data_IF_484707184118
#
_entry.id   IF_484707184118
#
_cell.length_a   1.000
_cell.length_b   1.000
_cell.length_c   1.000
_cell.angle_alpha   90.00
_cell.angle_beta   90.00
_cell.angle_gamma   90.00
#
_symmetry.space_group_name_H-M   'P 1'
#
loop_
_entity.id
_entity.type
_entity.pdbx_description
1 polymer ?
#
# COMPACT_ATOMS: atom_id res chain seq x y z
N UNK A 1 17.54 12.68 10.53
CA UNK A 1 16.72 13.33 9.82
C UNK A 1 15.39 13.63 10.46
N UNK A 2 14.39 14.36 10.45
CA UNK A 2 12.98 14.64 10.55
C UNK A 2 12.25 14.67 9.18
N UNK A 3 11.60 13.23 8.87
CA UNK A 3 10.67 13.52 7.82
C UNK A 3 9.81 14.68 7.81
N UNK A 4 9.01 14.83 6.72
CA UNK A 4 8.26 15.72 6.37
C UNK A 4 7.28 15.34 5.28
N UNK A 5 6.15 15.77 5.47
CA UNK A 5 5.12 15.51 4.55
C UNK A 5 5.10 16.72 3.61
N UNK A 6 4.83 16.69 2.45
CA UNK A 6 4.83 18.06 1.34
C UNK A 6 4.13 17.66 0.59
N UNK A 7 3.44 18.65 -0.49
CA UNK A 7 2.49 18.15 -1.65
C UNK A 7 1.03 18.14 -1.37
N UNK A 8 0.36 19.01 -0.81
CA UNK A 8 -1.02 18.62 -0.60
C UNK A 8 -1.94 19.33 -1.78
N UNK A 9 -1.28 19.08 -3.04
CA UNK A 9 -2.00 19.72 -4.29
C UNK A 9 -3.32 18.71 -4.24
N UNK A 10 -3.36 17.56 -3.97
CA UNK A 10 -4.13 16.22 -4.14
C UNK A 10 -5.19 16.15 -2.60
N UNK A 11 -4.26 16.61 -1.66
CA UNK A 11 -5.27 16.33 -0.60
C UNK A 11 -6.48 16.46 -0.51
N UNK A 12 -7.12 15.54 0.11
CA UNK A 12 -8.25 16.02 0.28
C UNK A 12 -9.43 16.38 1.78
N UNK A 13 -9.71 16.94 2.11
CA UNK A 13 -10.62 17.25 3.33
C UNK A 13 -11.76 16.21 3.81
N UNK A 14 -11.59 15.20 5.11
CA UNK A 14 -12.73 14.38 5.57
C UNK A 14 -13.32 15.38 6.45
N UNK A 15 -14.85 15.60 6.37
CA UNK A 15 -14.84 16.07 8.08
C UNK A 15 -15.19 15.06 8.93
N UNK A 16 -15.23 15.60 10.19
CA UNK A 16 -14.72 14.47 11.13
C UNK A 16 -15.98 13.45 11.63
N UNK A 17 -17.10 13.99 11.08
CA UNK A 17 -18.09 12.87 11.10
C UNK A 17 -18.66 12.14 9.82
N UNK A 18 -17.61 12.11 9.14
CA UNK A 18 -18.05 11.65 7.97
C UNK A 18 -16.54 10.10 7.63
N UNK A 19 -17.47 8.77 7.89
CA UNK A 19 -16.61 7.37 8.00
C UNK A 19 -15.54 7.90 6.68
N UNK A 20 -16.73 7.84 5.44
CA UNK A 20 -16.02 7.77 3.84
C UNK A 20 -16.62 8.71 3.27
N UNK A 21 -15.79 8.75 2.28
CA UNK A 21 -15.90 9.86 0.99
C UNK A 21 -15.73 9.56 -0.04
N UNK A 22 -16.82 9.61 -1.38
CA UNK A 22 -16.45 9.22 -2.17
C UNK A 22 -16.02 10.69 -3.29
N UNK A 23 -15.61 9.89 -4.91
CA UNK A 23 -14.93 10.48 -5.93
C UNK A 23 -15.00 10.37 -7.23
N UNK A 24 -15.36 10.86 -7.78
CA UNK A 24 -15.35 10.64 -9.49
C UNK A 24 -14.31 10.42 -10.05
N UNK A 25 -13.18 11.37 -9.32
CA UNK A 25 -11.96 11.50 -10.10
C UNK A 25 -10.93 11.16 -9.40
N UNK A 26 -11.21 9.78 -9.74
CA UNK A 26 -9.04 9.18 -9.00
C UNK A 26 -8.28 9.51 -9.89
N UNK A 27 -7.37 10.16 -8.62
CA UNK A 27 -6.06 11.04 -9.21
C UNK A 27 -4.90 10.74 -7.54
N UNK A 28 -3.66 9.90 -8.08
CA UNK A 28 -2.49 9.79 -7.42
C UNK A 28 -1.67 8.82 -7.85
N UNK A 29 -0.66 8.18 -7.57
CA UNK A 29 0.45 7.02 -8.26
C UNK A 29 -0.28 5.63 -7.81
N UNK A 30 -0.49 4.74 -8.32
CA UNK A 30 -1.58 4.02 -8.41
C UNK A 30 -1.63 2.27 -7.88
N UNK A 31 0.56 2.54 -7.37
CA UNK A 31 0.88 1.54 -6.68
C UNK A 31 1.01 1.90 -5.68
N UNK A 32 0.60 2.53 -4.81
CA UNK A 32 0.15 3.67 -3.80
C UNK A 32 -1.52 3.59 -3.43
N UNK A 33 -2.27 3.59 -4.42
CA UNK A 33 -3.64 3.89 -4.26
C UNK A 33 -4.51 2.46 -3.44
N UNK A 34 -5.10 3.00 -2.16
CA UNK A 34 -5.85 1.64 -1.71
C UNK A 34 -7.01 0.97 -2.48
N UNK A 35 -7.67 -0.31 -2.46
CA UNK A 35 -7.94 -0.66 -4.12
C UNK A 35 -9.82 0.05 -4.02
N UNK A 36 -9.90 0.17 -2.17
CA UNK A 36 -11.43 0.69 -2.43
C UNK A 36 -11.50 2.31 -3.19
N UNK A 37 -10.29 2.80 -2.64
CA UNK A 37 -10.17 4.06 -4.03
C UNK A 37 -9.57 4.27 -5.05
N UNK A 38 -8.85 2.74 -5.78
CA UNK A 38 -8.91 3.18 -7.24
C UNK A 38 -9.85 2.55 -8.21
N UNK A 39 -10.44 1.20 -7.07
CA UNK A 39 -11.78 0.94 -8.25
C UNK A 39 -13.34 1.61 -7.81
N UNK A 40 -13.26 2.29 -6.91
CA UNK A 40 -15.09 3.03 -6.44
C UNK A 40 -14.79 4.44 -6.34
N UNK A 41 -13.34 4.81 -6.32
CA UNK A 41 -13.22 6.22 -5.97
C UNK A 41 -13.42 6.42 -3.98
N UNK A 42 -13.48 5.29 -3.07
CA UNK A 42 -14.22 5.64 -2.04
C UNK A 42 -12.69 5.40 -1.19
N UNK A 43 -12.88 6.85 -0.25
CA UNK A 43 -11.71 7.41 0.71
C UNK A 43 -12.23 7.54 1.98
N UNK A 44 -10.98 7.21 2.80
CA UNK A 44 -11.28 7.37 4.03
C UNK A 44 -9.92 7.86 4.65
N UNK A 45 -9.60 7.47 6.02
CA UNK A 45 -8.35 7.80 6.70
C UNK A 45 -7.75 6.28 6.37
N UNK A 46 -8.63 5.07 6.29
CA UNK A 46 -8.01 3.56 6.44
C UNK A 46 -7.48 3.75 4.56
N UNK A 47 -7.46 4.56 3.68
CA UNK A 47 -6.99 4.17 2.38
C UNK A 47 -5.28 4.75 2.63
N UNK A 48 -5.16 6.19 3.06
CA UNK A 48 -3.82 6.34 3.79
C UNK A 48 -3.19 5.67 5.03
N UNK A 49 -3.79 4.70 5.67
CA UNK A 49 -3.15 4.16 5.77
C UNK A 49 -2.71 2.86 5.02
N UNK A 50 -3.40 2.74 4.18
CA UNK A 50 -3.00 1.57 2.90
C UNK A 50 -1.51 1.84 2.44
N UNK A 51 -1.56 3.20 1.79
CA UNK A 51 -0.49 3.73 1.27
C UNK A 51 0.54 3.86 1.95
N UNK A 52 0.67 4.43 3.80
CA UNK A 52 1.74 4.07 4.57
C UNK A 52 2.18 2.94 4.71
N UNK A 53 1.29 1.70 4.61
CA UNK A 53 2.06 0.41 4.43
C UNK A 53 2.68 -0.16 3.20
N UNK A 54 2.28 0.42 2.38
CA UNK A 54 2.89 0.53 1.21
C UNK A 54 4.70 0.91 0.64
N UNK A 55 4.53 2.31 1.49
CA UNK A 55 6.08 3.21 2.09
C UNK A 55 6.55 1.93 2.89
N UNK A 56 5.87 1.19 3.92
CA UNK A 56 6.91 0.89 4.95
C UNK A 56 7.50 -0.43 4.16
N UNK A 57 6.82 -1.21 3.73
CA UNK A 57 7.65 -2.31 3.06
C UNK A 57 8.41 -2.09 1.82
N UNK A 58 8.09 -0.98 1.29
CA UNK A 58 9.59 -0.47 0.03
C UNK A 58 10.34 -0.38 0.69
N UNK A 59 10.53 0.51 2.22
CA UNK A 59 11.86 1.20 2.84
C UNK A 59 12.51 -0.07 3.42
N UNK A 60 11.68 -1.04 3.61
CA UNK A 60 12.15 -2.14 4.75
C UNK A 60 12.72 -2.96 3.05
N UNK A 61 12.27 -3.44 2.29
CA UNK A 61 12.46 -4.01 1.22
C UNK A 61 13.87 -3.69 0.02
N UNK A 62 13.73 -1.92 0.26
CA UNK A 62 14.81 -1.52 -1.01
C UNK A 62 13.93 -1.66 -1.85
N UNK A 63 13.03 -2.34 -2.22
CA UNK A 63 12.24 -2.37 -3.45
C UNK A 63 10.86 -1.22 -3.84
N UNK A 64 11.12 -1.02 -5.12
CA UNK A 64 9.72 0.25 -5.18
C UNK A 64 8.35 -1.22 -5.89
N UNK A 65 7.61 -0.48 -5.02
CA UNK A 65 5.60 -1.47 -5.58
C UNK A 65 5.79 -0.80 -7.02
N UNK A 66 6.58 -1.78 -7.82
CA UNK A 66 6.19 -1.84 -9.15
C UNK A 66 4.87 -1.58 -10.19
N UNK A 67 4.38 -0.54 -10.22
CA UNK A 67 3.47 -0.09 -11.34
C UNK A 67 3.79 -0.63 -12.54
N UNK A 68 3.02 -1.42 -13.07
CA UNK A 68 2.69 -2.29 -14.09
C UNK A 68 3.65 -1.21 -15.45
N UNK A 69 4.70 -1.68 -15.87
CA UNK A 69 5.19 -1.22 -17.09
C UNK A 69 5.02 -2.42 -17.75
N UNK A 70 3.91 -1.88 -18.53
CA UNK A 70 3.36 -2.84 -19.95
C UNK A 70 4.85 -3.21 -20.50
N UNK A 71 4.62 -4.57 -20.49
CA UNK A 71 5.78 -5.60 -21.31
C UNK A 71 6.66 -6.75 -20.07
N UNK A 72 6.54 -6.67 -19.49
CA UNK A 72 7.36 -7.00 -18.51
C UNK A 72 6.67 -7.95 -17.49
N UNK A 73 6.60 -9.22 -17.56
CA UNK A 73 5.44 -10.25 -17.35
C UNK A 73 6.07 -11.21 -15.89
N UNK A 74 7.03 -10.74 -15.51
CA UNK A 74 8.30 -11.65 -14.09
C UNK A 74 8.53 -10.51 -12.89
N UNK A 75 7.76 -9.45 -12.87
CA UNK A 75 8.07 -8.49 -11.59
C UNK A 75 6.60 -8.86 -10.41
N UNK A 76 7.04 -9.71 -9.80
CA UNK A 76 6.65 -10.25 -8.11
C UNK A 76 5.92 -8.98 -7.96
N UNK A 77 4.58 -8.14 -7.29
CA UNK A 77 4.46 -7.30 -6.81
C UNK A 77 5.14 -7.22 -5.23
N UNK A 78 5.16 -5.85 -4.97
CA UNK A 78 6.17 -6.12 -3.33
C UNK A 78 4.96 -6.78 -2.33
N UNK A 79 3.69 -6.29 -2.81
CA UNK A 79 2.62 -6.73 -1.31
C UNK A 79 2.36 -8.70 -1.81
N UNK A 80 2.50 -9.31 -3.03
CA UNK A 80 2.55 -10.96 -2.67
C UNK A 80 3.74 -11.33 -2.12
N UNK A 81 5.00 -10.56 -2.73
CA UNK A 81 6.28 -11.12 -1.91
C UNK A 81 5.93 -11.01 -0.24
N UNK A 82 5.53 -9.65 0.31
CA UNK A 82 5.95 -9.93 1.21
C UNK A 82 5.11 -11.08 2.37
N UNK A 83 3.70 -11.10 1.89
CA UNK A 83 2.84 -11.87 1.98
C UNK A 83 3.07 -13.20 1.87
N UNK A 84 3.65 -13.91 1.11
CA UNK A 84 4.61 -15.04 0.62
C UNK A 84 5.90 -15.31 1.95
N UNK A 85 6.34 -14.04 1.84
CA UNK A 85 7.54 -14.08 2.64
C UNK A 85 7.25 -14.40 4.27
N UNK A 86 6.07 -13.88 4.72
CA UNK A 86 5.25 -13.87 5.88
C UNK A 86 4.75 -15.09 6.53
N UNK A 87 4.07 -15.99 5.53
CA UNK A 87 3.56 -17.00 5.32
C UNK A 87 4.56 -18.16 5.47
N UNK A 88 5.69 -18.32 4.66
CA UNK A 88 6.35 -19.09 4.53
C UNK A 88 7.95 -19.13 5.61
N UNK A 89 7.41 -18.11 6.73
CA UNK A 89 8.48 -17.61 7.79
C UNK A 89 9.62 -16.97 7.26
N UNK A 90 9.95 -16.37 5.98
CA UNK A 90 11.36 -16.07 5.41
C UNK A 90 10.98 -14.16 5.34
N UNK A 91 10.50 -13.70 6.10
CA UNK A 91 10.20 -12.34 5.82
C UNK A 91 11.38 -11.58 5.71
N UNK A 92 12.46 -12.37 6.70
CA UNK A 92 14.10 -11.51 6.64
C UNK A 92 14.62 -11.17 5.60
N UNK A 93 14.23 -12.18 4.59
CA UNK A 93 14.84 -12.68 3.26
C UNK A 93 14.71 -11.40 2.06
N UNK A 94 13.48 -10.92 2.65
CA UNK A 94 12.95 -9.37 1.92
C UNK A 94 13.49 -8.14 2.04
N UNK A 95 14.46 -8.16 3.29
CA UNK A 95 14.66 -6.97 3.56
C UNK A 95 15.69 -6.75 2.94
N UNK A 96 16.04 -5.13 2.79
CA UNK A 96 17.27 -4.85 1.95
C UNK A 96 18.63 -5.20 2.77
N UNK A 97 19.53 -5.91 2.08
CA UNK A 97 20.80 -6.19 2.75
C UNK A 97 21.87 -4.87 2.90
N UNK A 98 21.49 -3.52 3.01
CA UNK A 98 21.57 -2.15 3.41
C UNK A 98 21.28 -2.35 4.95
N UNK A 99 20.20 -2.43 5.11
CA UNK A 99 19.78 -2.06 6.33
C UNK A 99 20.23 -3.28 7.50
N UNK A 100 20.13 -4.44 6.73
CA UNK A 100 21.46 -6.22 7.69
C UNK A 100 22.47 -5.55 8.50
N UNK A 101 23.21 -4.92 7.14
CA UNK A 101 24.74 -4.35 7.96
C UNK A 101 24.52 -3.32 8.62
N UNK A 102 23.46 -2.60 8.99
CA UNK A 102 23.17 -1.60 9.83
C UNK A 102 23.17 -1.75 11.16
N UNK A 103 23.58 -0.84 12.39
CA UNK A 103 23.39 -1.66 13.77
C UNK A 103 21.47 -1.42 13.93
N UNK A 104 20.56 -1.55 12.26
CA UNK A 104 19.21 -1.81 13.04
C UNK A 104 18.94 -3.67 13.34
N UNK A 105 17.85 -3.40 14.39
CA UNK A 105 17.83 -4.84 15.46
C UNK A 105 17.08 -5.58 14.07
N UNK A 106 16.95 -6.67 14.14
CA UNK A 106 16.22 -8.08 13.47
C UNK A 106 14.77 -7.53 13.31
N UNK A 107 14.58 -7.70 14.93
CA UNK A 107 13.31 -7.54 15.72
C UNK A 107 12.49 -6.44 15.21
N UNK A 108 13.38 -5.34 14.87
CA UNK A 108 12.61 -3.67 14.40
C UNK A 108 12.21 -3.86 13.19
N UNK A 109 12.82 -4.50 12.12
CA UNK A 109 12.88 -4.78 10.86
C UNK A 109 11.51 -5.77 10.51
N UNK A 110 11.63 -7.08 11.26
CA UNK A 110 10.47 -7.91 11.20
C UNK A 110 9.01 -7.18 11.63
N UNK A 111 9.33 -6.16 12.68
CA UNK A 111 8.06 -5.46 13.64
C UNK A 111 7.74 -4.59 12.51
N UNK A 112 8.10 -4.10 11.53
CA UNK A 112 8.06 -3.10 10.35
C UNK A 112 7.42 -3.60 9.15
N UNK A 113 7.92 -4.84 8.90
CA UNK A 113 7.14 -6.08 8.04
C UNK A 113 6.04 -6.20 8.44
N UNK A 114 5.86 -6.58 9.89
CA UNK A 114 4.52 -6.88 10.52
C UNK A 114 3.48 -5.84 10.41
N UNK A 115 3.60 -4.73 10.47
CA UNK A 115 2.76 -3.22 10.36
C UNK A 115 2.51 -2.92 9.04
N UNK A 116 3.72 -3.00 8.04
CA UNK A 116 2.87 -2.83 6.68
C UNK A 116 2.12 -3.95 6.49
N UNK A 117 2.36 -5.07 6.68
CA UNK A 117 1.20 -6.36 6.20
C UNK A 117 -0.28 -5.85 6.93
N UNK A 118 -0.19 -5.11 8.21
CA UNK A 118 -1.47 -4.63 8.66
C UNK A 118 -2.04 -3.72 8.33
N UNK A 119 -1.01 -2.77 7.28
CA UNK A 119 -1.71 -1.43 6.94
C UNK A 119 -2.53 -1.98 5.43
N UNK A 120 -2.19 -3.41 4.95
CA UNK A 120 -1.98 -3.14 3.33
C UNK A 120 -3.35 -4.64 3.14
N UNK A 121 -4.29 -4.49 4.50
CA UNK A 121 -4.60 -5.50 4.56
C UNK A 121 -6.21 -5.45 3.47
N UNK A 122 -6.90 -6.12 3.12
CA UNK A 122 -7.73 -5.82 1.37
C UNK A 122 -8.41 -5.27 2.45
N UNK A 123 -9.66 -5.36 3.62
CA UNK A 123 -10.59 -5.27 4.53
C UNK A 123 -10.68 -3.62 4.83
N UNK A 124 -10.42 -2.36 4.58
CA UNK A 124 -10.35 -1.08 5.42
C UNK A 124 -10.69 -1.26 6.49
N UNK A 125 -11.56 -2.38 7.23
CA UNK A 125 -12.34 -2.26 8.70
C UNK A 125 -11.22 -2.74 9.31
N UNK A 126 -10.24 -4.21 8.92
CA UNK A 126 -9.13 -4.55 9.57
C UNK A 126 -8.23 -3.67 9.87
N UNK A 127 -7.69 -2.89 9.03
CA UNK A 127 -6.67 -2.28 8.44
C UNK A 127 -6.22 -1.37 10.08
N UNK A 128 -5.36 -1.16 10.96
CA UNK A 128 -4.73 -0.26 12.25
C UNK A 128 -5.25 1.12 11.55
N UNK A 129 -5.91 2.18 12.22
CA UNK A 129 -5.81 3.62 12.93
C UNK A 129 -3.90 3.97 12.31
N UNK A 130 -3.86 5.18 12.15
CA UNK A 130 -2.65 5.88 12.31
C UNK A 130 -2.06 6.43 13.28
N UNK A 131 -2.87 6.28 14.40
CA UNK A 131 -2.38 6.71 15.73
C UNK A 131 -2.10 4.89 16.13
N UNK A 132 -2.90 4.12 16.18
CA UNK A 132 -2.54 2.54 16.22
C UNK A 132 -1.01 2.47 15.42
N UNK A 133 -0.56 2.63 14.94
CA UNK A 133 0.34 2.36 13.73
C UNK A 133 1.19 2.78 14.49
N UNK A 134 1.22 4.56 15.04
CA UNK A 134 2.42 5.05 15.65
C UNK A 134 2.76 4.49 16.79
N UNK A 135 2.15 3.80 17.44
CA UNK A 135 2.12 2.85 18.99
C UNK A 135 2.98 1.70 18.24
N UNK A 136 2.60 0.93 17.28
CA UNK A 136 3.23 -0.14 17.08
C UNK A 136 4.37 0.32 16.66
N UNK A 137 4.78 0.92 16.60
CA UNK A 137 6.25 1.26 15.90
C UNK A 137 6.71 1.79 16.91
N UNK A 138 6.27 2.38 17.61
CA UNK A 138 7.36 3.41 18.95
C UNK A 138 7.08 2.17 20.21
N UNK A 139 6.98 1.36 20.33
CA UNK A 139 6.25 -0.13 21.43
C UNK A 139 7.02 -1.16 21.20
N UNK A 140 7.96 -1.71 21.44
CA UNK A 140 8.66 -2.69 21.32
C UNK A 140 8.22 -4.09 22.23
N UNK A 141 7.48 -3.75 23.25
CA UNK A 141 6.82 -4.58 23.87
C UNK A 141 5.11 -5.40 23.36
N UNK A 142 4.57 -4.22 22.47
CA UNK A 142 3.18 -4.29 22.30
C UNK A 142 3.35 -5.57 21.17
N UNK A 143 2.16 -6.45 21.57
CA UNK A 143 1.76 -7.48 20.77
C UNK A 143 0.80 -7.28 19.59
N UNK A 144 1.27 -7.42 18.53
CA UNK A 144 0.55 -7.57 17.06
C UNK A 144 -0.22 -8.22 17.09
N UNK A 145 -1.88 -7.76 16.28
CA UNK A 145 -2.07 -8.84 15.75
C UNK A 145 -1.55 -9.39 14.63
N UNK A 146 -2.49 -10.70 14.37
CA UNK A 146 -1.95 -11.17 13.11
C UNK A 146 -3.09 -10.49 11.94
N UNK A 147 -1.52 -10.22 10.96
CA UNK A 147 -2.25 -10.23 9.58
C UNK A 147 -2.96 -10.83 8.77
N UNK A 148 -4.30 -9.95 7.98
CA UNK A 148 -4.86 -11.08 6.43
C UNK A 148 -4.36 -10.64 5.81
N UNK A 149 -4.77 -11.42 4.43
CA UNK A 149 -4.32 -11.59 3.14
C UNK A 149 -4.44 -9.80 3.04
N UNK A 150 -3.22 -9.52 1.83
CA UNK A 150 -3.09 -8.29 1.35
C UNK A 150 -4.02 -8.10 0.31
N UNK A 151 -4.43 -6.60 0.21
CA UNK A 151 -5.34 -6.35 -1.15
C UNK A 151 -4.18 -6.48 -2.47
N UNK A 152 -4.79 -7.45 -3.29
CA UNK A 152 -3.63 -7.88 -4.29
C UNK A 152 -4.69 -7.04 -5.58
N UNK A 153 -3.81 -6.27 -6.51
CA UNK A 153 -4.18 -5.63 -7.41
C UNK A 153 -4.52 -6.42 -8.83
N UNK A 154 -3.93 -7.54 -8.81
CA UNK A 154 -3.96 -8.85 -9.50
C UNK A 154 -5.36 -8.92 -10.42
N UNK A 155 -6.67 -8.62 -9.47
CA UNK A 155 -7.80 -9.02 -10.39
C UNK A 155 -8.37 -8.05 -11.30
N UNK A 156 -7.81 -7.02 -11.38
CA UNK A 156 -7.70 -6.36 -12.40
C UNK A 156 -7.28 -5.95 -13.55
N UNK A 157 -6.75 -7.44 -14.07
CA UNK A 157 -5.92 -8.04 -15.33
C UNK A 157 -6.70 -9.17 -15.41
N UNK A 158 -7.77 -10.10 -14.52
CA UNK A 158 -8.57 -11.44 -14.96
C UNK A 158 -9.26 -10.67 -16.30
N UNK A 159 -9.42 -11.05 -17.62
CA UNK A 159 -10.52 -11.06 -18.75
C UNK A 159 -11.18 -11.42 -18.70
N UNK A 160 -11.44 -12.69 -18.09
CA UNK A 160 -12.46 -13.92 -17.73
C UNK A 160 -13.96 -13.11 -16.63
N UNK A 161 -13.53 -11.49 -16.33
CA UNK A 161 -14.63 -11.31 -15.33
C UNK A 161 -16.07 -10.14 -16.31
N UNK A 162 -15.69 -10.45 -17.54
CA UNK A 162 -16.50 -9.90 -18.60
C UNK A 162 -17.96 -10.73 -18.73
N UNK A 163 -18.37 -11.15 -18.20
CA UNK A 163 -19.76 -11.73 -18.27
C UNK A 163 -20.48 -11.69 -17.32
N UNK A 164 -20.62 -10.57 -16.41
CA UNK A 164 -22.03 -10.20 -15.55
C UNK A 164 -21.82 -8.57 -15.64
N UNK A 165 -22.37 -8.11 -16.44
CA UNK A 165 -23.04 -6.44 -16.10
C UNK A 165 -22.65 -5.97 -17.73
N UNK A 166 -23.43 -6.02 -18.63
CA UNK A 166 -23.38 -5.64 -19.84
C UNK A 166 -24.82 -4.04 -19.37
N UNK A 167 -23.79 -2.98 -18.36
CA UNK A 167 -25.01 -1.60 -18.71
C UNK A 167 -23.82 -0.93 -18.19
N UNK A 168 -22.43 -0.17 -18.62
CA UNK A 168 -22.06 1.29 -17.84
C UNK A 168 -21.56 1.33 -18.96
N UNK A 169 -21.11 2.64 -19.15
CA UNK A 169 -21.11 3.33 -20.55
C UNK A 169 -19.42 3.25 -20.79
N UNK A 170 -19.13 3.69 -21.86
CA UNK A 170 -17.85 4.03 -22.10
C UNK A 170 -16.51 4.59 -21.35
N UNK A 171 -15.90 3.65 -20.48
CA UNK A 171 -14.73 4.66 -19.67
C UNK A 171 -13.92 5.05 -20.45
N UNK A 172 -13.94 6.91 -20.38
CA UNK A 172 -12.90 6.94 -21.35
C UNK A 172 -11.63 6.72 -19.92
N UNK A 173 -10.35 6.00 -21.34
CA UNK A 173 -8.70 6.02 -20.65
C UNK A 173 -8.04 7.41 -20.53
N UNK A 174 -8.30 7.93 -19.54
CA UNK A 174 -7.87 9.05 -18.64
C UNK A 174 -5.97 9.11 -18.88
N UNK A 175 -5.82 9.71 -19.60
CA UNK A 175 -4.09 9.92 -19.81
C UNK A 175 -3.05 9.76 -18.46
N UNK A 176 -2.67 8.86 -17.78
CA UNK A 176 -1.56 9.27 -17.10
C UNK A 176 -0.25 10.21 -17.59
N UNK A 177 -0.19 11.38 -16.33
CA UNK A 177 1.15 12.10 -16.61
C UNK A 177 1.74 11.53 -16.08
N UNK A 178 2.96 11.17 -16.30
CA UNK A 178 3.93 10.40 -15.32
C UNK A 178 4.89 11.12 -15.12
N UNK A 179 5.34 12.27 -14.29
CA UNK A 179 6.28 13.14 -13.96
C UNK A 179 7.89 12.93 -13.83
N UNK A 180 8.33 12.37 -14.56
CA UNK A 180 9.84 12.14 -13.89
C UNK A 180 10.90 13.13 -13.07
N UNK A 181 10.58 12.82 -11.90
CA UNK A 181 11.31 13.28 -10.88
C UNK A 181 12.68 13.38 -11.15
N UNK A 182 13.46 13.98 -11.82
CA UNK A 182 14.78 14.06 -11.38
C UNK A 182 15.57 14.71 -10.01
N UNK A 183 16.24 13.88 -9.41
CA UNK A 183 16.97 14.47 -8.28
C UNK A 183 17.98 15.43 -8.62
N UNK A 184 18.16 16.59 -7.87
CA UNK A 184 19.41 17.65 -8.26
C UNK A 184 20.06 17.13 -7.25
#
# INVERSE_FOLDING_TARGET
>A
MNPKVSDFGLARLIKQDDIHASTTKIVGTYGYMAPEYAMRGQYSFKSDVFSFGVLVLEIVSGRRNACIQKGKMNVEELLTLAWRSWQEGTALDMVDPVLTNSACCVRDMMRSIHIGLLCVQEDPANRPTMASVALMLSSSTMTLPLPDEPAFHLNLMNPNIKEANSSVGSLSVNDYSVTELHPR
#
